data_IF_698220748703
#
_entry.id   IF_698220748703
#
_cell.length_a   1.000
_cell.length_b   1.000
_cell.length_c   1.000
_cell.angle_alpha   90.00
_cell.angle_beta   90.00
_cell.angle_gamma   90.00
#
_symmetry.space_group_name_H-M   'P 1'
#
loop_
_entity.id
_entity.type
_entity.pdbx_description
1 polymer ?
#
# COMPACT_ATOMS: atom_id res chain seq x y z
N UNK A 1 -29.14 3.06 -23.50
CA UNK A 1 -29.28 2.81 -22.58
C UNK A 1 -27.75 3.46 -21.64
N UNK A 2 -28.91 3.99 -20.22
CA UNK A 2 -27.98 5.09 -19.42
C UNK A 2 -26.78 4.24 -19.07
N UNK A 3 -25.72 4.95 -19.25
CA UNK A 3 -24.20 4.77 -19.09
C UNK A 3 -24.42 4.30 -17.02
N UNK A 4 -24.37 3.23 -17.14
CA UNK A 4 -24.10 2.82 -15.89
C UNK A 4 -22.54 2.94 -14.83
N UNK A 5 -22.75 3.58 -13.90
CA UNK A 5 -21.22 3.78 -13.41
C UNK A 5 -20.53 2.73 -13.10
N UNK A 6 -19.34 2.42 -13.50
CA UNK A 6 -18.69 1.79 -13.71
C UNK A 6 -17.65 1.99 -12.24
N UNK A 7 -17.99 1.01 -11.14
CA UNK A 7 -17.16 1.35 -9.97
C UNK A 7 -15.87 0.65 -10.14
N UNK A 8 -15.03 1.59 -10.27
CA UNK A 8 -13.51 0.80 -10.38
C UNK A 8 -13.01 0.72 -9.10
N UNK A 9 -13.04 -0.23 -9.14
CA UNK A 9 -12.49 -1.22 -7.48
C UNK A 9 -10.68 -0.88 -7.24
N UNK A 10 -10.45 0.00 -6.38
CA UNK A 10 -9.01 0.41 -6.03
C UNK A 10 -8.37 -0.81 -5.32
N UNK A 11 -7.93 -1.80 -5.47
CA UNK A 11 -7.00 -2.50 -4.45
C UNK A 11 -5.88 -2.78 -4.99
N UNK A 12 -4.70 -2.89 -4.06
CA UNK A 12 -3.38 -3.31 -3.75
C UNK A 12 -3.38 -4.96 -3.43
N UNK A 13 -3.02 -5.75 -4.15
CA UNK A 13 -3.16 -7.27 -4.32
C UNK A 13 -1.47 -7.48 -4.05
N UNK A 14 -1.33 -8.61 -3.14
CA UNK A 14 -0.31 -9.38 -3.21
C UNK A 14 0.86 -9.66 -4.49
N UNK A 15 1.94 -9.91 -4.74
CA UNK A 15 2.63 -10.25 -6.31
C UNK A 15 2.15 -11.53 -5.89
N UNK A 16 1.80 -11.82 -7.51
CA UNK A 16 0.89 -13.42 -7.47
C UNK A 16 1.82 -14.17 -7.15
N UNK A 17 3.44 -14.22 -7.41
CA UNK A 17 4.31 -15.00 -6.99
C UNK A 17 4.26 -15.46 -5.53
N UNK A 18 3.80 -14.44 -4.95
CA UNK A 18 3.62 -14.67 -3.30
C UNK A 18 2.60 -15.40 -2.70
N UNK A 19 1.59 -15.60 -3.68
CA UNK A 19 0.19 -16.20 -3.18
C UNK A 19 0.45 -17.47 -3.27
N UNK A 20 -0.22 -18.24 -2.56
CA UNK A 20 -0.51 -19.91 -2.86
C UNK A 20 -1.25 -20.09 -3.96
N UNK A 21 -1.33 -21.79 -3.78
CA UNK A 21 -3.02 -22.00 -5.29
C UNK A 21 -3.95 -21.59 -5.36
N UNK A 22 -4.35 -21.67 -3.73
CA UNK A 22 -5.75 -21.33 -3.04
C UNK A 22 -6.25 -20.05 -3.48
N UNK A 23 -5.28 -19.44 -3.46
CA UNK A 23 -5.46 -17.60 -2.93
C UNK A 23 -5.57 -17.31 -4.85
N UNK A 24 -4.24 -17.93 -5.49
CA UNK A 24 -4.42 -17.90 -7.14
C UNK A 24 -5.84 -18.13 -7.01
N UNK A 25 -6.15 -19.06 -7.15
CA UNK A 25 -7.62 -19.85 -7.78
C UNK A 25 -9.07 -19.02 -7.02
N UNK A 26 -8.72 -17.93 -6.34
CA UNK A 26 -10.21 -17.72 -5.78
C UNK A 26 -10.69 -18.18 -4.55
N UNK A 27 -9.96 -19.53 -4.52
CA UNK A 27 -10.82 -20.46 -2.91
C UNK A 27 -10.03 -19.81 -1.36
N UNK A 28 -9.49 -18.95 -1.52
CA UNK A 28 -9.16 -18.36 -0.27
C UNK A 28 -9.10 -17.14 -0.20
N UNK A 29 -9.19 -16.36 0.53
CA UNK A 29 -8.49 -14.80 0.69
C UNK A 29 -6.97 -14.18 0.42
N UNK A 30 -6.74 -13.13 -0.68
CA UNK A 30 -5.54 -13.27 -1.09
C UNK A 30 -4.68 -12.55 0.13
N UNK A 31 -5.28 -12.07 1.01
CA UNK A 31 -4.35 -11.43 2.72
C UNK A 31 -4.17 -12.00 3.15
N UNK A 32 -5.40 -13.47 3.31
CA UNK A 32 -5.45 -14.61 4.82
C UNK A 32 -5.72 -16.13 4.40
N UNK A 33 -5.43 -16.86 5.36
CA UNK A 33 -5.17 -18.12 5.33
C UNK A 33 -7.41 -18.58 5.09
N UNK A 34 -8.21 -17.60 5.13
CA UNK A 34 -9.62 -18.26 5.07
C UNK A 34 -9.83 -18.73 3.48
N UNK A 35 -10.66 -19.74 3.92
CA UNK A 35 -11.28 -20.13 2.72
C UNK A 35 -12.21 -19.81 2.17
N UNK A 36 -12.91 -19.40 0.81
CA UNK A 36 -13.92 -18.99 0.45
C UNK A 36 -14.25 -19.34 -0.16
N UNK A 37 -15.73 -19.75 0.12
CA UNK A 37 -16.88 -20.88 -0.66
C UNK A 37 -17.35 -20.28 -1.59
N UNK A 38 -17.81 -21.02 -2.92
CA UNK A 38 -18.30 -20.44 -3.98
C UNK A 38 -19.59 -18.99 -3.40
N UNK A 39 -19.64 -18.36 -4.33
CA UNK A 39 -20.49 -17.05 -4.09
C UNK A 39 -19.82 -16.00 -2.29
N UNK A 40 -19.18 -16.35 -1.93
CA UNK A 40 -18.52 -15.60 -0.61
C UNK A 40 -17.20 -14.91 -1.04
N UNK A 41 -17.20 -13.70 -1.11
CA UNK A 41 -15.83 -12.69 -0.80
C UNK A 41 -15.86 -12.29 -1.73
N UNK A 42 -15.05 -10.85 -2.11
CA UNK A 42 -15.70 -9.83 -2.61
C UNK A 42 -13.83 -10.08 -4.14
N UNK A 43 -14.66 -9.64 -5.36
CA UNK A 43 -13.71 -9.83 -6.29
C UNK A 43 -12.60 -8.98 -6.74
N UNK A 44 -11.35 -8.48 -6.67
CA UNK A 44 -10.41 -8.47 -6.70
C UNK A 44 -9.86 -7.86 -8.24
N UNK A 45 -9.95 -8.92 -9.12
CA UNK A 45 -9.86 -9.27 -10.57
C UNK A 45 -10.52 -8.70 -11.05
N UNK A 46 -10.97 -8.51 -12.91
CA UNK A 46 -11.45 -8.13 -13.56
C UNK A 46 -12.27 -9.54 -13.83
N UNK A 47 -11.10 -11.20 -14.03
CA UNK A 47 -11.86 -12.54 -14.13
C UNK A 47 -12.56 -12.61 -13.03
N UNK A 48 -12.40 -12.12 -11.27
CA UNK A 48 -13.11 -12.62 -10.83
C UNK A 48 -12.19 -13.71 -10.15
N UNK A 49 -11.18 -13.64 -10.62
CA UNK A 49 -9.64 -14.77 -9.37
C UNK A 49 -9.51 -14.75 -8.39
N UNK A 50 -9.34 -13.56 -8.32
CA UNK A 50 -8.79 -12.51 -7.30
C UNK A 50 -9.30 -12.12 -6.11
N UNK A 51 -9.80 -13.25 -5.25
CA UNK A 51 -11.33 -12.44 -3.83
C UNK A 51 -10.61 -12.10 -2.83
N UNK A 52 -11.27 -11.60 -2.18
CA UNK A 52 -11.12 -11.32 -0.02
C UNK A 52 -11.97 -11.19 0.55
N UNK A 53 -11.71 -11.96 1.66
CA UNK A 53 -12.92 -11.81 2.74
C UNK A 53 -13.37 -10.54 3.10
N UNK A 54 -14.34 -9.93 3.50
CA UNK A 54 -15.10 -9.09 4.04
C UNK A 54 -13.84 -8.21 4.66
N UNK A 55 -13.66 -8.88 6.24
CA UNK A 55 -12.80 -7.84 7.06
C UNK A 55 -11.62 -7.89 6.73
N UNK A 56 -10.53 -8.27 5.49
CA UNK A 56 -9.40 -8.43 4.72
C UNK A 56 -9.57 -6.95 3.77
N UNK A 57 -10.60 -7.34 3.02
CA UNK A 57 -10.67 -6.09 2.44
C UNK A 57 -11.31 -4.51 2.73
N UNK A 58 -12.04 -4.41 4.09
CA UNK A 58 -12.20 -3.13 4.46
C UNK A 58 -10.98 -2.55 4.71
N UNK A 59 -9.93 -3.67 5.62
CA UNK A 59 -8.79 -3.17 5.77
C UNK A 59 -7.70 -2.52 5.06
N UNK A 60 -7.48 -3.41 3.80
CA UNK A 60 -6.90 -3.15 2.73
C UNK A 60 -7.10 -1.95 2.08
N UNK A 61 -8.85 -1.71 2.24
CA UNK A 61 -9.23 -0.38 1.37
C UNK A 61 -9.22 0.75 1.85
N UNK A 62 -9.17 0.48 3.93
CA UNK A 62 -8.46 1.37 4.51
C UNK A 62 -6.96 2.00 4.40
N UNK A 63 -6.78 1.09 4.11
CA UNK A 63 -5.00 1.45 3.82
C UNK A 63 -4.77 2.39 3.10
N UNK A 64 -5.45 1.83 1.20
CA UNK A 64 -5.37 2.40 0.60
C UNK A 64 -6.14 3.86 0.74
N UNK A 65 -6.95 4.36 0.85
CA UNK A 65 -7.45 5.39 0.97
C UNK A 65 -6.82 6.53 1.91
N UNK A 66 -6.56 5.65 3.06
CA UNK A 66 -5.38 6.59 4.21
C UNK A 66 -4.08 7.30 3.67
N UNK A 67 -3.51 6.06 2.41
CA UNK A 67 -2.23 6.48 1.60
C UNK A 67 -2.83 7.61 0.76
N UNK A 68 -3.72 7.42 -0.07
CA UNK A 68 -4.23 8.42 -1.18
C UNK A 68 -4.62 10.10 -0.80
N UNK A 69 -5.48 10.15 0.77
CA UNK A 69 -5.78 10.94 1.18
C UNK A 69 -4.13 12.04 1.85
N UNK A 70 -3.09 11.24 2.50
CA UNK A 70 -1.76 11.83 2.86
C UNK A 70 -0.93 12.21 1.53
N UNK A 71 -0.89 11.16 0.41
CA UNK A 71 0.04 11.60 -0.83
C UNK A 71 -0.44 13.17 -1.56
N UNK A 72 -1.81 13.24 -1.20
CA UNK A 72 -2.65 13.87 -2.21
C UNK A 72 -2.40 15.30 -0.96
N UNK A 73 -2.23 15.71 0.17
CA UNK A 73 -2.13 16.51 0.97
C UNK A 73 -0.59 17.14 0.36
N UNK A 74 0.35 15.94 0.28
CA UNK A 74 1.52 16.37 0.33
C UNK A 74 2.08 16.81 -0.90
N UNK A 75 1.06 16.63 -2.04
CA UNK A 75 1.56 16.91 -3.50
C UNK A 75 0.96 18.75 -3.77
N UNK A 76 -0.24 18.60 -3.08
CA UNK A 76 -1.22 19.98 -2.67
C UNK A 76 -0.63 21.15 -2.39
N UNK A 77 0.03 20.41 -0.69
CA UNK A 77 0.36 21.44 0.52
C UNK A 77 1.67 22.01 -0.07
N UNK A 78 1.64 23.47 0.21
CA UNK A 78 2.90 24.31 -0.62
C UNK A 78 4.08 24.19 1.32
N UNK A 79 3.93 23.67 2.29
CA UNK A 79 4.86 23.33 3.29
C UNK A 79 5.54 21.98 2.90
N UNK A 80 4.68 20.82 2.74
CA UNK A 80 5.19 19.63 2.46
C UNK A 80 6.64 19.55 1.99
N UNK A 81 7.17 20.17 1.20
CA UNK A 81 8.24 19.56 0.41
C UNK A 81 9.61 20.91 0.89
N UNK A 82 9.48 21.66 2.13
CA UNK A 82 10.35 21.94 3.18
C UNK A 82 10.40 20.74 4.29
N UNK A 83 9.47 19.98 4.19
CA UNK A 83 9.08 18.69 5.69
C UNK A 83 8.02 18.73 6.00
N UNK A 84 7.47 17.28 6.46
CA UNK A 84 5.66 17.08 6.53
C UNK A 84 5.00 18.08 7.70
N UNK A 85 4.44 19.17 7.09
CA UNK A 85 3.46 20.61 7.84
C UNK A 85 2.53 19.55 8.93
N UNK A 86 2.20 19.98 10.03
CA UNK A 86 1.32 18.86 11.16
C UNK A 86 0.08 18.42 10.55
N UNK A 87 -0.62 19.09 9.24
CA UNK A 87 -1.68 18.27 8.94
C UNK A 87 -1.36 16.95 8.43
N UNK A 88 0.19 16.92 7.37
CA UNK A 88 0.85 16.16 7.15
C UNK A 88 1.31 14.70 8.04
N UNK A 89 1.99 15.11 9.25
CA UNK A 89 2.15 14.43 9.86
C UNK A 89 0.93 13.72 10.88
N UNK A 90 -0.13 14.16 11.11
CA UNK A 90 -1.17 13.35 11.52
C UNK A 90 -1.60 12.42 10.48
N UNK A 91 -1.76 12.63 9.42
CA UNK A 91 -2.41 11.89 8.44
C UNK A 91 -1.58 10.81 8.27
N UNK A 92 -0.04 10.85 8.14
CA UNK A 92 1.04 10.26 8.03
C UNK A 92 0.55 9.04 9.26
N UNK A 93 0.65 9.43 10.61
CA UNK A 93 0.31 8.89 11.42
C UNK A 93 -0.96 7.78 11.51
N UNK A 94 -2.26 8.21 10.89
CA UNK A 94 -3.67 7.86 10.52
C UNK A 94 -3.02 6.55 9.61
N UNK A 95 -2.47 6.70 8.51
CA UNK A 95 -1.87 5.89 7.54
C UNK A 95 -1.22 4.72 8.42
N UNK A 96 -0.28 4.83 9.05
CA UNK A 96 0.57 4.18 9.52
C UNK A 96 0.16 3.31 10.77
N UNK A 97 -0.88 3.14 11.38
CA UNK A 97 -1.69 3.16 12.14
C UNK A 97 -2.77 2.07 11.45
N UNK A 98 -3.14 2.49 10.21
CA UNK A 98 -3.77 1.45 9.50
C UNK A 98 -3.54 0.39 9.06
N UNK A 99 -1.88 0.65 8.60
CA UNK A 99 -0.94 -0.53 8.46
C UNK A 99 -0.62 -1.51 9.15
N UNK A 100 -0.53 -0.88 10.15
CA UNK A 100 -0.04 -1.52 11.10
C UNK A 100 -0.89 -2.79 11.77
N UNK A 101 -1.87 -2.32 12.08
CA UNK A 101 -3.62 -3.00 11.95
C UNK A 101 -3.93 -4.38 10.85
N UNK A 102 -3.69 -3.44 9.80
CA UNK A 102 -3.44 -4.44 8.95
C UNK A 102 -2.42 -5.78 8.31
N UNK A 103 -1.76 -5.71 9.36
CA UNK A 103 -0.35 -6.82 8.88
C UNK A 103 0.48 -6.55 8.14
N UNK A 104 0.72 -4.89 7.53
CA UNK A 104 1.29 -4.88 6.22
C UNK A 104 3.00 -4.56 7.28
N UNK A 105 4.17 -5.49 6.23
CA UNK A 105 5.42 -5.11 6.84
C UNK A 105 5.55 -4.09 7.18
N UNK A 106 7.05 -4.06 7.60
CA UNK A 106 7.81 -2.92 7.65
C UNK A 106 8.46 -1.90 6.36
N UNK A 107 8.46 -0.73 6.76
CA UNK A 107 8.80 0.34 5.54
C UNK A 107 10.15 0.23 5.21
N UNK A 108 9.99 0.32 4.13
CA UNK A 108 11.88 0.87 3.20
C UNK A 108 11.28 1.91 2.91
N UNK A 109 12.63 2.74 2.47
CA UNK A 109 12.57 3.62 1.64
C UNK A 109 12.77 3.71 0.43
N UNK A 110 11.84 3.69 -0.67
CA UNK A 110 11.97 3.90 -1.97
C UNK A 110 13.25 3.65 -2.86
N UNK A 111 13.88 4.93 -2.03
CA UNK A 111 15.14 5.41 -2.64
C UNK A 111 15.93 5.26 -2.38
N UNK A 112 16.69 5.19 -0.88
CA UNK A 112 17.81 4.50 -0.34
C UNK A 112 17.97 2.79 -0.11
N UNK A 113 16.76 2.23 -0.31
CA UNK A 113 16.29 1.01 0.33
C UNK A 113 16.27 0.62 1.36
N UNK A 114 16.86 1.27 2.36
CA UNK A 114 17.09 0.82 4.12
C UNK A 114 15.44 0.95 4.32
N UNK A 115 15.37 0.44 5.26
CA UNK A 115 14.26 0.01 6.94
C UNK A 115 13.82 2.01 7.03
N UNK A 116 12.91 1.75 7.19
CA UNK A 116 12.63 3.40 7.52
C UNK A 116 12.48 2.94 9.74
N UNK A 117 12.71 3.62 10.38
CA UNK A 117 12.66 3.04 11.94
C UNK A 117 11.12 3.68 12.36
N UNK A 118 10.89 3.18 13.47
CA UNK A 118 9.30 4.20 14.15
C UNK A 118 9.85 5.19 14.25
N UNK A 119 9.14 6.46 13.82
CA UNK A 119 8.83 8.17 14.23
C UNK A 119 10.28 8.30 13.51
N UNK A 120 10.94 7.93 12.45
CA UNK A 120 11.74 8.64 10.95
C UNK A 120 10.31 9.23 10.23
N UNK A 121 10.92 10.85 10.35
CA UNK A 121 9.79 11.04 9.16
C UNK A 121 10.18 10.81 7.90
N UNK A 122 8.86 10.58 7.64
CA UNK A 122 8.16 9.77 5.86
C UNK A 122 7.40 10.35 5.50
N UNK A 123 7.32 10.34 4.52
CA UNK A 123 6.26 10.84 2.93
C UNK A 123 6.16 9.85 2.04
N UNK A 124 4.76 10.07 1.73
CA UNK A 124 4.30 9.09 0.58
C UNK A 124 4.67 9.11 -0.93
N UNK A 125 4.91 8.29 -1.16
CA UNK A 125 5.43 8.73 -3.04
C UNK A 125 4.77 7.66 -3.37
N UNK A 126 4.06 8.03 -5.09
CA UNK A 126 3.27 7.62 -6.08
C UNK A 126 4.17 7.61 -7.10
N UNK A 127 4.55 6.68 -7.86
CA UNK A 127 5.10 6.51 -9.58
C UNK A 127 4.66 5.39 -10.09
N UNK A 128 4.76 5.61 -11.71
CA UNK A 128 4.43 4.74 -12.75
C UNK A 128 5.61 3.77 -13.21
N UNK A 129 4.83 2.47 -12.10
CA UNK A 129 5.85 1.48 -12.50
C UNK A 129 5.84 0.37 -13.93
N UNK A 130 6.32 -0.88 -14.26
CA UNK A 130 6.00 -1.30 -15.69
C UNK A 130 4.59 -1.89 -15.88
N UNK A 131 3.38 -2.55 -14.40
CA UNK A 131 2.71 -2.99 -14.70
C UNK A 131 1.50 -2.28 -14.16
N UNK A 132 1.57 -0.47 -13.81
CA UNK A 132 0.55 0.44 -13.20
C UNK A 132 1.47 1.51 -11.93
N UNK A 133 0.45 1.95 -11.42
CA UNK A 133 0.96 2.58 -10.41
C UNK A 133 1.54 1.73 -8.97
N UNK A 134 2.62 2.74 -8.64
CA UNK A 134 3.62 1.68 -7.65
C UNK A 134 3.24 2.58 -6.26
N UNK A 135 2.63 2.17 -4.95
CA UNK A 135 2.63 3.10 -3.98
C UNK A 135 3.93 2.75 -2.88
N UNK A 136 5.05 3.85 -2.47
CA UNK A 136 5.95 3.56 -1.59
C UNK A 136 5.77 4.88 -1.09
N UNK A 137 6.92 4.53 0.05
CA UNK A 137 7.39 5.38 1.15
C UNK A 137 8.63 6.18 0.94
N UNK A 138 9.18 7.63 1.12
CA UNK A 138 10.45 8.07 1.50
C UNK A 138 10.36 8.34 2.43
N UNK A 139 11.88 8.61 2.81
CA UNK A 139 12.48 9.44 4.35
C UNK A 139 12.20 11.30 3.50
N UNK A 140 10.97 11.61 5.10
CA UNK A 140 10.99 13.02 4.32
C UNK A 140 11.98 13.96 3.82
N UNK A 141 13.15 13.75 4.63
CA UNK A 141 14.34 14.56 4.32
C UNK A 141 15.54 14.27 3.65
N UNK A 142 16.40 13.69 3.83
CA UNK A 142 17.53 12.64 3.18
C UNK A 142 17.36 11.58 3.87
N UNK A 143 17.50 10.51 2.88
CA UNK A 143 18.10 9.12 3.54
C UNK A 143 19.34 9.42 3.93
N UNK A 144 19.61 8.50 5.27
CA UNK A 144 20.63 7.79 5.81
C UNK A 144 21.70 8.12 4.79
N UNK A 145 22.78 8.21 5.37
CA UNK A 145 23.93 8.14 4.41
C UNK A 145 24.40 6.50 4.43
N UNK A 146 24.40 5.85 2.87
CA UNK A 146 23.93 4.66 2.85
C UNK A 146 25.66 4.18 3.02
N UNK A 147 25.05 3.38 4.51
CA UNK A 147 26.81 2.57 5.01
C UNK A 147 27.13 1.71 3.62
N UNK A 148 28.01 2.29 2.81
CA UNK A 148 28.65 1.49 1.84
C UNK A 148 28.96 -0.28 2.34
N UNK A 149 28.12 -0.89 1.80
CA UNK A 149 28.50 -2.54 2.15
C UNK A 149 30.11 -2.58 1.22
N UNK A 150 30.90 -3.27 2.23
CA UNK A 150 32.43 -3.15 1.20
C UNK A 150 32.30 -3.83 0.15
N UNK A 151 32.70 -3.97 -0.93
CA UNK A 151 32.59 -4.67 -2.00
C UNK A 151 33.46 -6.10 -1.62
N UNK A 152 32.57 -7.51 -2.39
CA UNK A 152 33.24 -8.41 -2.24
C UNK A 152 34.64 -8.13 -3.56
N UNK A 153 35.51 -8.74 -2.13
CA UNK A 153 36.78 -9.52 -3.22
C UNK A 153 36.83 -10.42 -4.00
#
# INVERSE_FOLDING_TARGET
>A
MPDVPQGLLLAVVPALSTLCAEQRSGVACVWCPRALPPGEGIGLSPDGRLRACRPCHTVQTRVLATYLDWYDHGITCLRCPLGPCERGQELGAQHLAVRERAGKPELSCVGCRTPIAPGEAIRPHLWQGLNGPVHGYLHARRCPASVSSPAPL
#
